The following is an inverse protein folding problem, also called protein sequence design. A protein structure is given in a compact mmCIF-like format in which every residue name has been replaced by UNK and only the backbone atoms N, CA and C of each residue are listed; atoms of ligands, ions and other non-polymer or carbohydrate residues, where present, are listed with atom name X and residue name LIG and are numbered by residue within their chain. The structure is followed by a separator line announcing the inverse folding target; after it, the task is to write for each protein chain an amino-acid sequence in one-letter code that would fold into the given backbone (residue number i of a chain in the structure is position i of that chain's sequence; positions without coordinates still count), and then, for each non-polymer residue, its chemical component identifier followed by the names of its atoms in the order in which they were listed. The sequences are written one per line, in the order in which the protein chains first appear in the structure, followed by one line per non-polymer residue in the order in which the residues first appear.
data_IF_863021153688
#
_entry.id   IF_863021153688
#
_cell.length_a   1.000
_cell.length_b   1.000
_cell.length_c   1.000
_cell.angle_alpha   90.00
_cell.angle_beta   90.00
_cell.angle_gamma   90.00
#
_symmetry.space_group_name_H-M   'P 1'
#
loop_
_entity.id
_entity.type
_entity.pdbx_description
1 polymer ?
#
# COMPACT_ATOMS: atom_id res chain seq x y z
N UNK A 1 -6.46 8.84 22.04
CA UNK A 1 -4.77 9.09 22.56
C UNK A 1 -4.11 7.95 21.92
N UNK A 2 -4.06 6.51 22.12
CA UNK A 2 -3.34 5.86 21.57
C UNK A 2 -3.81 5.20 20.42
N UNK A 3 -5.21 5.34 19.60
CA UNK A 3 -5.45 5.07 18.53
C UNK A 3 -4.65 6.03 17.09
N UNK A 4 -5.04 7.44 17.59
CA UNK A 4 -4.59 8.59 16.86
C UNK A 4 -3.13 8.58 16.65
N UNK A 5 -2.09 8.42 17.55
CA UNK A 5 -0.58 7.77 17.61
C UNK A 5 -0.57 7.41 16.51
N UNK A 6 -1.13 5.92 16.43
CA UNK A 6 -0.88 4.68 15.22
C UNK A 6 -1.29 4.82 13.86
N UNK A 7 -2.53 5.96 13.92
CA UNK A 7 -2.70 6.49 11.98
C UNK A 7 -2.11 7.37 11.62
N UNK A 8 -0.79 7.81 12.62
CA UNK A 8 -0.26 9.04 12.19
C UNK A 8 1.26 8.46 11.48
N UNK A 9 1.43 7.24 12.43
CA UNK A 9 2.97 6.57 11.86
C UNK A 9 2.35 5.12 10.85
N UNK A 10 1.22 5.16 10.25
CA UNK A 10 1.37 3.85 9.49
C UNK A 10 0.80 4.51 7.88
N UNK A 11 -0.81 5.50 7.96
CA UNK A 11 -1.23 6.29 7.24
C UNK A 11 -0.98 7.60 7.16
N UNK A 12 -0.34 8.32 7.78
CA UNK A 12 0.01 9.74 7.90
C UNK A 12 -1.30 10.61 8.26
N UNK A 13 -2.13 9.94 9.07
CA UNK A 13 -3.28 10.96 9.21
C UNK A 13 -4.56 9.68 8.90
N UNK A 14 -5.89 10.33 9.40
CA UNK A 14 -7.47 9.61 9.29
C UNK A 14 -7.27 9.48 7.65
N UNK A 15 -6.63 9.04 7.14
CA UNK A 15 -7.09 8.57 5.43
C UNK A 15 -7.06 7.25 4.89
N UNK A 16 -7.79 6.82 3.76
CA UNK A 16 -7.48 5.88 3.30
C UNK A 16 -9.30 4.88 3.55
N UNK A 17 -9.17 3.89 3.15
CA UNK A 17 -10.31 2.29 3.48
C UNK A 17 -10.50 1.63 4.42
N UNK A 18 -9.31 1.12 5.00
CA UNK A 18 -9.02 -0.02 5.85
C UNK A 18 -9.36 0.63 7.31
N UNK A 19 -8.34 1.57 7.84
CA UNK A 19 -8.47 1.94 9.13
C UNK A 19 -9.42 3.26 9.56
N UNK A 20 -9.74 4.16 8.29
CA UNK A 20 -10.36 5.28 8.64
C UNK A 20 -12.13 4.37 9.12
N UNK A 21 -13.01 5.32 9.85
CA UNK A 21 -14.01 5.16 10.24
C UNK A 21 -15.05 6.72 10.18
N UNK A 22 -16.95 6.67 10.29
CA UNK A 22 -17.35 7.56 9.86
C UNK A 22 -17.53 8.29 8.83
N UNK A 23 -18.04 9.22 7.61
CA UNK A 23 -17.85 9.66 6.95
C UNK A 23 -17.20 9.74 6.18
N UNK A 24 -16.21 10.08 5.93
CA UNK A 24 -14.92 9.96 5.22
C UNK A 24 -14.72 8.36 4.26
N UNK A 25 -14.57 7.27 5.23
CA UNK A 25 -14.68 5.81 5.66
C UNK A 25 -15.64 5.79 4.44
N UNK A 26 -17.40 5.87 4.75
CA UNK A 26 -18.09 5.89 4.04
C UNK A 26 -18.37 6.12 2.08
N UNK A 27 -17.99 7.61 2.59
CA UNK A 27 -17.68 8.58 1.36
C UNK A 27 -16.25 7.60 0.05
N UNK A 28 -15.02 7.74 1.00
CA UNK A 28 -14.00 6.79 0.02
C UNK A 28 -14.46 5.68 -0.45
N UNK A 29 -15.27 4.78 0.66
CA UNK A 29 -15.65 3.09 0.43
C UNK A 29 -16.82 3.04 -1.01
N UNK A 30 -17.40 4.03 -0.32
CA UNK A 30 -18.90 4.11 -2.16
C UNK A 30 -17.93 4.56 -3.30
N UNK A 31 -16.60 5.67 -3.56
CA UNK A 31 -16.24 5.86 -4.24
C UNK A 31 -15.05 5.09 -4.73
N UNK A 32 -14.52 4.12 -4.43
CA UNK A 32 -13.78 3.32 -4.37
C UNK A 32 -14.42 1.59 -5.35
N UNK A 33 -15.79 1.95 -4.78
CA UNK A 33 -16.51 0.55 -5.63
C UNK A 33 -17.42 0.70 -6.52
N UNK A 34 -17.64 2.63 -6.89
CA UNK A 34 -18.37 2.97 -8.23
C UNK A 34 -17.10 2.74 -9.50
N UNK A 35 -15.91 3.75 -8.75
CA UNK A 35 -14.42 3.39 -10.08
C UNK A 35 -14.29 2.16 -9.76
N UNK A 36 -13.95 1.26 -9.35
CA UNK A 36 -13.55 -0.17 -9.78
C UNK A 36 -14.74 -0.58 -10.65
N UNK A 37 -16.01 -0.99 -10.29
CA UNK A 37 -16.96 -1.02 -11.20
C UNK A 37 -17.01 -0.74 -12.80
N UNK A 38 -17.42 0.52 -12.75
CA UNK A 38 -16.51 1.48 -13.95
C UNK A 38 -15.57 0.83 -14.77
N UNK A 39 -14.25 0.67 -13.94
CA UNK A 39 -12.64 0.22 -14.63
C UNK A 39 -13.31 -1.19 -14.84
N UNK A 40 -14.48 -2.07 -14.60
CA UNK A 40 -14.62 -3.21 -15.32
C UNK A 40 -14.74 -4.42 -14.49
N UNK A 41 -14.73 -3.95 -13.24
CA UNK A 41 -15.28 -4.89 -11.70
C UNK A 41 -16.38 -5.91 -11.87
N UNK A 42 -16.22 -6.84 -11.94
CA UNK A 42 -17.59 -7.55 -12.25
C UNK A 42 -18.06 -7.85 -13.76
N UNK A 43 -17.48 -7.73 -14.42
CA UNK A 43 -17.57 -7.21 -15.89
C UNK A 43 -16.60 -7.99 -16.62
N UNK A 44 -16.60 -8.34 -18.03
CA UNK A 44 -16.16 -9.34 -18.99
C UNK A 44 -14.66 -8.62 -19.39
N UNK A 45 -14.42 -7.16 -19.28
CA UNK A 45 -13.18 -6.47 -19.34
C UNK A 45 -12.12 -6.71 -18.24
N UNK A 46 -12.56 -7.17 -16.99
CA UNK A 46 -11.65 -7.28 -15.86
C UNK A 46 -11.07 -8.93 -15.86
N UNK A 47 -12.40 -9.62 -16.19
CA UNK A 47 -11.99 -11.17 -16.41
C UNK A 47 -11.13 -11.13 -17.72
N UNK A 48 -10.60 -10.03 -18.97
CA UNK A 48 -9.68 -10.47 -20.05
C UNK A 48 -8.41 -9.44 -19.51
N UNK A 49 -8.44 -8.44 -18.68
CA UNK A 49 -7.64 -8.30 -17.88
C UNK A 49 -6.39 -9.51 -17.35
N UNK A 50 -7.69 -10.29 -16.41
CA UNK A 50 -6.99 -11.54 -15.63
C UNK A 50 -6.05 -12.55 -16.45
N UNK A 51 -6.66 -12.62 -17.55
CA UNK A 51 -6.69 -13.98 -18.46
C UNK A 51 -5.21 -13.50 -19.51
N UNK A 52 -5.76 -12.35 -19.52
CA UNK A 52 -4.02 -11.74 -20.42
C UNK A 52 -2.87 -12.18 -19.08
N UNK A 53 -2.77 -11.66 -17.67
CA UNK A 53 -1.64 -11.98 -16.84
C UNK A 53 -1.36 -13.42 -16.78
N UNK A 54 -2.37 -14.49 -16.85
CA UNK A 54 -2.53 -15.96 -16.65
C UNK A 54 -1.52 -16.49 -17.93
N UNK A 55 -1.67 -15.60 -18.93
CA UNK A 55 -1.23 -16.15 -20.06
C UNK A 55 -0.25 -15.83 -20.04
N UNK A 56 0.01 -14.60 -19.54
CA UNK A 56 1.99 -13.74 -19.40
C UNK A 56 2.72 -15.03 -18.31
N UNK A 57 2.07 -15.04 -17.14
CA UNK A 57 2.78 -15.94 -16.29
C UNK A 57 2.26 -17.67 -16.97
N UNK A 58 1.90 -17.90 -18.17
CA UNK A 58 2.10 -19.72 -18.28
C UNK A 58 2.88 -19.82 -19.38
N UNK A 59 2.96 -18.50 -19.96
CA UNK A 59 4.27 -18.44 -21.09
C UNK A 59 5.51 -18.20 -20.29
N UNK A 60 6.35 -17.69 -19.26
CA UNK A 60 6.94 -17.51 -18.56
C UNK A 60 7.22 -18.97 -17.69
N UNK A 61 6.28 -19.20 -16.88
CA UNK A 61 6.56 -20.54 -16.25
C UNK A 61 7.09 -21.79 -17.24
N UNK A 62 6.29 -21.78 -18.70
CA UNK A 62 7.03 -22.65 -20.28
C UNK A 62 8.59 -22.71 -19.93
N UNK A 63 8.64 -21.34 -20.27
CA UNK A 63 10.17 -20.77 -20.46
C UNK A 63 11.16 -21.08 -19.44
N UNK A 64 10.61 -20.93 -17.88
CA UNK A 64 11.44 -21.58 -17.34
C UNK A 64 12.00 -22.72 -17.27
N UNK A 65 10.57 -23.60 -17.33
CA UNK A 65 10.57 -25.17 -16.80
C UNK A 65 11.76 -25.55 -18.04
N UNK A 66 11.95 -25.08 -19.44
CA UNK A 66 12.41 -25.42 -20.19
C UNK A 66 13.75 -25.45 -20.34
N UNK A 67 13.98 -24.37 -19.23
CA UNK A 67 15.46 -23.62 -19.85
C UNK A 67 15.96 -24.19 -18.82
N UNK A 68 15.93 -24.25 -17.00
CA UNK A 68 16.44 -25.54 -16.48
C UNK A 68 15.74 -26.03 -15.01
N UNK A 69 15.13 -26.90 -15.38
CA UNK A 69 14.27 -27.63 -14.09
C UNK A 69 14.96 -27.48 -12.85
N UNK A 70 16.18 -27.42 -13.10
CA UNK A 70 16.78 -27.20 -11.42
C UNK A 70 16.52 -26.15 -10.48
N UNK A 71 16.27 -24.84 -11.65
CA UNK A 71 15.58 -23.72 -10.97
C UNK A 71 14.38 -23.28 -10.47
N UNK A 72 13.25 -24.31 -10.84
CA UNK A 72 12.33 -24.33 -10.57
C UNK A 72 11.88 -24.33 -8.88
N UNK A 73 11.74 -23.78 -8.43
CA UNK A 73 11.85 -23.79 -6.70
C UNK A 73 10.41 -23.14 -6.54
N UNK A 74 9.97 -23.57 -5.45
CA UNK A 74 8.56 -23.02 -5.01
C UNK A 74 8.39 -21.45 -4.38
N UNK A 75 9.83 -20.80 -4.51
CA UNK A 75 10.14 -19.55 -4.95
C UNK A 75 10.10 -18.90 -6.13
N UNK A 76 10.40 -19.16 -7.11
CA UNK A 76 9.92 -19.31 -8.44
C UNK A 76 8.30 -18.78 -8.47
N UNK A 77 7.76 -19.76 -8.06
CA UNK A 77 6.47 -20.20 -8.45
C UNK A 77 6.01 -19.00 -7.92
N UNK A 78 5.81 -18.49 -5.97
CA UNK A 78 5.46 -17.32 -5.83
C UNK A 78 6.12 -15.78 -6.26
N UNK A 79 7.01 -15.62 -6.54
CA UNK A 79 7.22 -14.78 -7.67
C UNK A 79 6.07 -14.21 -8.92
N UNK A 80 6.20 -15.27 -9.46
CA UNK A 80 5.04 -15.39 -10.58
C UNK A 80 4.29 -14.84 -10.74
N UNK A 81 3.23 -15.73 -9.82
CA UNK A 81 1.87 -15.09 -8.75
C UNK A 81 2.03 -13.37 -8.55
N UNK A 82 3.03 -13.30 -7.46
CA UNK A 82 2.91 -12.04 -7.23
C UNK A 82 3.43 -10.88 -8.10
N UNK A 83 3.94 -11.19 -9.07
CA UNK A 83 3.96 -10.06 -10.28
C UNK A 83 3.02 -10.18 -11.09
N UNK A 84 1.99 -11.27 -11.34
CA UNK A 84 0.78 -10.70 -12.48
C UNK A 84 -0.76 -10.29 -11.10
N UNK A 85 -0.46 -10.43 -9.77
CA UNK A 85 -1.36 -9.90 -9.18
C UNK A 85 -1.03 -8.40 -8.91
N UNK A 86 0.65 -7.98 -9.02
CA UNK A 86 0.70 -6.63 -9.09
C UNK A 86 0.66 -5.84 -9.89
N UNK A 87 0.75 -6.73 -11.20
CA UNK A 87 0.27 -5.92 -12.20
C UNK A 87 -0.86 -5.75 -12.73
N UNK A 88 -2.34 -6.62 -12.72
CA UNK A 88 -3.29 -6.41 -12.51
C UNK A 88 -4.22 -5.86 -11.27
N UNK A 89 -3.32 -5.30 -10.36
CA UNK A 89 -3.54 -4.08 -9.66
C UNK A 89 -3.08 -2.48 -10.20
N UNK A 90 -1.72 -3.07 -10.58
CA UNK A 90 -1.62 -1.79 -11.20
C UNK A 90 -1.93 -1.19 -12.05
N UNK A 91 -2.39 -2.00 -13.22
CA UNK A 91 -3.31 -1.58 -14.11
C UNK A 91 -4.39 -0.76 -13.71
N UNK A 92 -5.55 -1.25 -12.54
CA UNK A 92 -6.18 -0.57 -12.38
C UNK A 92 -6.03 0.64 -11.41
N UNK A 93 -4.91 0.69 -10.95
CA UNK A 93 -4.29 2.03 -10.14
C UNK A 93 -3.64 3.50 -11.48
N UNK A 94 -2.81 2.62 -11.96
CA UNK A 94 -1.94 3.72 -12.46
C UNK A 94 -1.73 3.29 -14.93
N UNK A 95 -3.20 2.02 -14.61
CA UNK A 95 -2.82 2.08 -16.05
C UNK A 95 -2.04 1.22 -17.02
N UNK A 96 -0.73 1.04 -15.96
CA UNK A 96 0.11 -0.09 -16.35
C UNK A 96 0.37 -1.62 -15.81
N UNK A 97 0.99 -2.27 -16.15
CA UNK A 97 1.57 -3.98 -16.07
C UNK A 97 2.83 -3.89 -15.76
N UNK A 98 3.59 -4.33 -14.73
CA UNK A 98 4.92 -4.99 -14.53
C UNK A 98 5.34 -5.86 -15.63
N UNK A 99 6.43 -5.71 -16.67
CA UNK A 99 7.20 -6.07 -17.65
C UNK A 99 8.58 -5.62 -17.86
N UNK A 100 9.08 -6.66 -18.12
CA UNK A 100 10.90 -6.07 -18.71
C UNK A 100 11.28 -5.05 -17.13
N UNK A 101 11.89 -4.03 -17.91
CA UNK A 101 12.85 -2.87 -17.28
C UNK A 101 11.77 -2.61 -16.00
N UNK A 102 10.57 -2.43 -16.09
CA UNK A 102 9.74 -2.16 -14.83
C UNK A 102 9.24 -2.94 -13.67
N UNK A 103 9.90 -4.46 -13.97
CA UNK A 103 9.74 -5.92 -12.90
C UNK A 103 10.94 -5.51 -11.75
N UNK A 104 11.98 -4.10 -11.91
CA UNK A 104 12.69 -4.23 -10.57
C UNK A 104 11.94 -3.04 -9.76
N UNK A 105 10.96 -2.42 -10.32
CA UNK A 105 10.54 -1.52 -9.85
C UNK A 105 9.51 -2.32 -8.75
N UNK A 106 8.56 -2.89 -9.14
CA UNK A 106 7.66 -4.21 -8.62
C UNK A 106 8.47 -4.78 -7.67
N UNK A 107 9.74 -5.39 -7.42
CA UNK A 107 10.57 -6.30 -6.64
C UNK A 107 10.55 -5.60 -5.28
N UNK A 108 11.11 -3.75 -5.78
CA UNK A 108 11.20 -2.42 -4.80
C UNK A 108 10.04 -2.53 -4.09
N UNK A 109 9.19 -2.06 -5.10
CA UNK A 109 7.95 -2.21 -4.25
C UNK A 109 7.36 -2.93 -2.92
N UNK A 110 7.30 -4.44 -3.48
CA UNK A 110 7.01 -6.11 -2.67
C UNK A 110 7.96 -5.89 -1.77
N UNK A 111 9.64 -5.42 -2.15
CA UNK A 111 10.27 -5.49 -1.00
C UNK A 111 10.11 -4.32 0.39
N UNK A 112 9.73 -2.92 -0.03
CA UNK A 112 8.86 -2.41 0.91
C UNK A 112 7.76 -2.74 1.46
N UNK A 113 6.74 -3.03 0.80
CA UNK A 113 5.67 -3.83 1.50
C UNK A 113 5.99 -5.12 2.71
N UNK A 114 6.57 -5.52 2.30
CA UNK A 114 7.20 -7.29 2.95
C UNK A 114 8.20 -7.04 3.84
N UNK A 115 8.89 -5.21 4.51
CA UNK A 115 9.60 -5.04 5.42
C UNK A 115 8.57 -4.14 6.39
N UNK A 116 7.62 -3.34 5.58
CA UNK A 116 6.56 -3.12 6.56
C UNK A 116 5.91 -4.02 7.38
N UNK A 117 5.31 -4.89 6.60
CA UNK A 117 4.35 -6.24 7.37
C UNK A 117 5.07 -6.56 8.26
N UNK A 118 6.66 -6.78 7.80
CA UNK A 118 7.67 -8.31 8.70
C UNK A 118 7.68 -6.92 10.66
N UNK A 119 7.84 -5.37 9.97
CA UNK A 119 8.23 -4.43 11.55
C UNK A 119 7.20 -4.42 12.14
N UNK A 120 5.75 -4.55 11.39
CA UNK A 120 4.43 -4.34 11.90
C UNK A 120 4.26 -5.50 12.96
N UNK A 121 4.47 -6.31 11.89
CA UNK A 121 4.40 -8.11 12.78
C UNK A 121 4.82 -8.32 13.97
N UNK A 122 5.87 -7.45 14.09
CA UNK A 122 7.36 -7.86 15.20
C UNK A 122 6.82 -7.83 16.32
N UNK A 123 7.02 -9.20 17.12
CA UNK A 123 6.20 -9.12 18.80
C UNK A 123 6.42 -8.08 19.83
N UNK A 124 7.70 -7.24 19.42
CA UNK A 124 8.08 -6.37 19.94
C UNK A 124 7.59 -5.09 20.03
N UNK A 125 6.79 -4.80 18.87
CA UNK A 125 5.76 -3.40 18.47
C UNK A 125 4.02 -3.80 19.33
N UNK A 126 4.42 -5.16 19.51
CA UNK A 126 2.88 -5.22 19.90
C UNK A 126 2.67 -5.41 21.58
N UNK A 127 3.29 -5.89 22.00
CA UNK A 127 4.00 -5.74 23.28
C UNK A 127 3.68 -4.48 24.33
N UNK A 128 3.80 -3.28 23.22
CA UNK A 128 4.16 -1.95 24.09
C UNK A 128 2.66 -1.90 23.70
N UNK A 129 2.36 -1.97 22.69
CA UNK A 129 0.47 -1.34 22.11
C UNK A 129 -0.49 -2.08 23.76
N UNK A 130 -0.27 -3.22 23.75
CA UNK A 130 -1.26 -4.07 25.13
C UNK A 130 -0.94 -3.72 26.29
N UNK A 131 0.48 -2.99 26.84
CA UNK A 131 0.78 -2.70 28.35
C UNK A 131 1.03 -0.98 28.46
N UNK A 132 0.13 -0.18 28.06
CA UNK A 132 0.68 0.76 28.15
C UNK A 132 0.92 1.46 29.42
N UNK A 133 1.03 0.82 30.71
CA UNK A 133 0.54 0.84 32.36
C UNK A 133 2.12 -0.01 32.57
N UNK A 134 2.53 -0.02 31.78
CA UNK A 134 3.89 -0.55 32.25
C UNK A 134 4.81 0.32 32.45
N UNK A 135 4.73 2.48 31.78
CA UNK A 135 5.06 3.15 32.41
C UNK A 135 5.18 4.10 33.69
N UNK A 136 3.96 2.89 34.66
CA UNK A 136 3.80 3.72 36.22
C UNK A 136 3.97 2.68 36.82
N UNK A 137 5.26 1.85 36.70
CA UNK A 137 5.55 0.54 37.88
C UNK A 137 6.34 1.94 38.86
N UNK A 138 6.37 2.37 39.90
CA UNK A 138 7.29 2.52 40.64
C UNK A 138 8.41 2.07 41.30
N UNK A 139 7.96 0.55 41.66
CA UNK A 139 8.51 -0.01 42.52
C UNK A 139 9.69 -0.49 42.75
N UNK A 140 10.96 -1.01 41.53
CA UNK A 140 12.28 -0.36 41.28
C UNK A 140 13.17 0.54 40.70
N UNK A 141 12.76 1.84 41.37
CA UNK A 141 13.77 3.32 41.18
C UNK A 141 14.66 2.80 40.38
N UNK A 142 15.96 2.54 40.88
CA UNK A 142 17.04 2.33 40.06
C UNK A 142 17.09 1.51 38.54
N UNK A 143 16.52 0.47 38.85
CA UNK A 143 16.24 -0.38 37.72
C UNK A 143 15.56 -0.31 36.32
N UNK A 144 14.41 0.45 37.02
CA UNK A 144 13.14 1.26 36.25
C UNK A 144 14.01 2.13 35.38
N UNK A 145 14.87 3.09 36.31
CA UNK A 145 15.30 4.18 35.00
C UNK A 145 16.24 3.36 33.66
N UNK A 146 16.70 2.74 33.93
CA UNK A 146 17.60 1.87 33.16
C UNK A 146 16.96 1.28 32.28
N UNK A 147 15.51 0.36 32.80
CA UNK A 147 14.39 -0.29 31.84
C UNK A 147 13.80 0.98 30.79
N UNK A 148 13.45 1.88 31.53
CA UNK A 148 12.75 2.97 30.98
C UNK A 148 13.65 3.77 29.81
N UNK A 149 15.35 3.62 30.08
CA UNK A 149 15.88 4.48 29.00
C UNK A 149 16.13 3.39 27.85
N UNK A 150 16.78 2.19 28.04
CA UNK A 150 16.68 0.95 27.09
C UNK A 150 15.16 0.99 26.21
N UNK A 151 13.89 1.19 27.24
CA UNK A 151 12.69 0.98 26.17
C UNK A 151 12.83 2.13 25.57
N UNK A 152 13.02 3.39 25.84
CA UNK A 152 12.87 4.59 24.65
C UNK A 152 13.77 4.58 23.81
N UNK A 153 14.99 4.01 23.75
CA UNK A 153 15.99 4.06 22.69
C UNK A 153 15.84 3.29 21.70
N UNK A 154 15.00 2.23 22.57
CA UNK A 154 13.97 0.73 21.59
C UNK A 154 13.39 1.24 20.64
N UNK A 155 12.16 1.98 21.53
CA UNK A 155 10.77 2.72 20.91
C UNK A 155 11.65 3.50 19.56
N UNK A 156 12.28 4.88 20.31
CA UNK A 156 12.73 5.62 18.96
C UNK A 156 13.16 5.11 17.56
N UNK A 157 14.23 3.89 18.38
CA UNK A 157 15.24 2.98 16.73
C UNK A 157 13.55 2.56 15.82
N UNK A 158 12.49 1.74 16.44
CA UNK A 158 11.06 1.15 15.74
C UNK A 158 10.59 2.25 14.93
N UNK A 159 10.49 3.04 15.81
CA UNK A 159 9.62 4.24 14.95
C UNK A 159 9.97 4.74 14.23
N UNK A 160 11.85 5.17 14.01
CA UNK A 160 12.56 5.86 13.16
C UNK A 160 12.49 5.26 11.71
N UNK A 161 12.41 3.73 11.76
CA UNK A 161 12.47 2.85 10.86
C UNK A 161 11.01 2.51 10.23
N UNK A 162 9.82 2.31 11.40
CA UNK A 162 8.57 2.60 10.56
C UNK A 162 8.37 4.01 9.40
N UNK A 163 8.95 5.15 10.43
CA UNK A 163 8.36 6.20 9.43
C UNK A 163 8.96 6.60 8.20
N UNK A 164 10.61 6.11 8.33
CA UNK A 164 11.43 5.71 6.89
C UNK A 164 11.08 5.07 5.53
N UNK A 165 10.03 3.42 6.20
CA UNK A 165 9.46 2.62 4.97
C UNK A 165 8.43 3.48 4.99
N UNK A 166 7.88 4.34 5.69
CA UNK A 166 6.28 4.83 4.76
C UNK A 166 6.42 5.88 4.04
N UNK A 167 7.66 6.54 4.41
CA UNK A 167 8.48 7.56 3.62
C UNK A 167 8.76 7.03 2.19
N UNK A 168 9.52 6.18 2.04
CA UNK A 168 10.03 5.29 1.08
C UNK A 168 9.05 4.68 0.27
N UNK A 169 7.81 4.07 1.06
CA UNK A 169 6.73 3.39 0.20
C UNK A 169 5.74 4.71 -0.39
N UNK A 170 5.10 5.84 0.59
CA UNK A 170 4.36 6.86 -0.02
C UNK A 170 5.60 7.77 -1.39
N UNK A 171 6.84 7.38 -1.57
CA UNK A 171 7.29 8.28 -2.02
C UNK A 171 7.75 7.72 -3.43
N UNK A 172 7.05 6.22 -3.78
CA UNK A 172 6.91 5.81 -4.83
C UNK A 172 5.68 6.08 -5.68
N UNK A 173 4.78 6.01 -4.60
CA UNK A 173 3.35 6.67 -5.58
C UNK A 173 3.21 7.84 -5.43
N UNK A 174 3.54 8.99 -4.72
CA UNK A 174 3.92 10.65 -5.05
C UNK A 174 4.27 10.45 -6.53
N UNK A 175 5.61 10.04 -6.74
CA UNK A 175 6.33 9.65 -8.19
C UNK A 175 5.45 8.90 -9.78
N UNK A 176 4.52 8.49 -9.21
CA UNK A 176 3.28 7.83 -10.12
C UNK A 176 2.31 8.94 -10.20
N UNK A 177 1.74 9.67 -9.20
CA UNK A 177 0.71 10.18 -9.12
C UNK A 177 1.03 11.85 -10.19
N UNK A 178 2.39 12.14 -9.74
CA UNK A 178 3.61 13.34 -10.70
C UNK A 178 3.08 12.89 -12.18
N UNK A 179 3.80 11.58 -11.86
CA UNK A 179 3.59 11.32 -13.66
C UNK A 179 2.38 11.51 -14.39
N UNK A 180 1.51 10.91 -13.42
CA UNK A 180 -0.22 10.33 -14.33
C UNK A 180 -0.87 12.29 -14.67
N UNK A 181 -0.39 12.93 -13.46
CA UNK A 181 -1.09 14.20 -13.75
C UNK A 181 -0.48 15.12 -14.27
N UNK A 182 0.62 14.47 -15.10
CA UNK A 182 0.75 15.55 -16.21
C UNK A 182 0.40 14.48 -17.70
N UNK A 183 -0.56 13.89 -17.75
CA UNK A 183 -1.25 13.26 -18.48
C UNK A 183 -2.88 12.84 -18.45
N UNK A 184 -3.56 13.17 -17.61
CA UNK A 184 -4.70 13.23 -16.90
C UNK A 184 -5.38 14.54 -18.19
N UNK A 185 -6.23 14.51 -18.58
CA UNK A 185 -7.50 14.90 -19.58
C UNK A 185 -8.59 15.42 -18.44
N UNK A 186 -8.45 16.39 -17.81
CA UNK A 186 -9.32 16.35 -16.82
C UNK A 186 -10.95 16.89 -17.26
N UNK A 187 -10.99 17.25 -18.76
CA UNK A 187 -12.40 17.36 -19.46
C UNK A 187 -13.06 16.65 -19.64
N UNK A 188 -12.62 15.27 -19.91
CA UNK A 188 -13.16 13.81 -19.84
C UNK A 188 -13.78 13.55 -18.74
N UNK A 189 -15.18 12.97 -18.49
CA UNK A 189 -15.62 12.16 -17.25
C UNK A 189 -15.07 10.86 -17.21
N UNK A 190 -14.61 10.31 -18.35
CA UNK A 190 -14.01 8.54 -18.54
C UNK A 190 -13.06 8.47 -17.18
N UNK A 191 -12.59 8.19 -16.46
CA UNK A 191 -11.24 7.67 -16.51
C UNK A 191 -10.89 6.45 -17.03
N UNK A 192 -8.99 6.29 -17.05
CA UNK A 192 -8.85 5.03 -17.75
C UNK A 192 -8.48 4.19 -16.56
N UNK A 193 -8.08 4.69 -15.20
CA UNK A 193 -7.81 4.04 -13.97
C UNK A 193 -8.03 4.93 -12.63
N UNK A 194 -7.83 4.09 -11.91
CA UNK A 194 -8.15 4.87 -10.43
C UNK A 194 -8.03 6.03 -10.17
N UNK A 195 -6.77 6.20 -10.15
CA UNK A 195 -5.86 7.58 -10.11
C UNK A 195 -6.48 8.52 -10.64
N UNK A 196 -6.72 8.41 -12.16
CA UNK A 196 -7.40 9.35 -12.72
C UNK A 196 -8.58 9.64 -12.17
N UNK A 197 -9.55 8.78 -12.13
CA UNK A 197 -10.47 8.77 -11.65
C UNK A 197 -10.96 9.62 -9.98
N UNK A 198 -9.94 9.09 -9.09
CA UNK A 198 -9.70 9.91 -8.08
C UNK A 198 -9.39 11.37 -7.64
N UNK A 199 -8.29 12.04 -8.70
CA UNK A 199 -8.05 13.24 -8.95
C UNK A 199 -8.71 13.90 -9.58
N UNK A 200 -9.98 13.88 -10.57
CA UNK A 200 -10.78 14.18 -11.36
C UNK A 200 -12.23 14.17 -10.21
N UNK A 201 -12.38 13.88 -9.16
CA UNK A 201 -13.09 13.88 -8.09
C UNK A 201 -12.63 14.46 -6.82
N UNK A 202 -11.39 14.47 -6.81
CA UNK A 202 -10.75 15.66 -6.09
C UNK A 202 -11.31 17.18 -6.42
N UNK A 203 -10.50 17.15 -7.70
CA UNK A 203 -11.14 18.68 -8.25
C UNK A 203 -11.66 19.16 -8.18
N UNK A 204 -13.35 18.13 -8.63
CA UNK A 204 -14.64 18.47 -8.75
C UNK A 204 -15.36 18.81 -7.50
N UNK A 205 -14.87 18.04 -6.10
CA UNK A 205 -14.92 18.74 -4.71
C UNK A 205 -14.53 19.71 -4.32
N UNK A 206 -13.88 19.99 -4.60
CA UNK A 206 -12.41 21.27 -4.81
C UNK A 206 -13.26 22.47 -5.22
N UNK A 207 -13.97 22.70 -6.17
CA UNK A 207 -14.67 23.07 -7.41
C UNK A 207 -15.98 23.92 -6.31
N UNK A 208 -16.69 22.61 -5.13
CA UNK A 208 -17.52 22.91 -4.68
C UNK A 208 -17.08 23.39 -3.11
N UNK A 209 -16.34 23.91 -2.81
CA UNK A 209 -15.84 23.93 -1.83
C UNK A 209 -16.04 23.04 -0.23
N UNK A 210 -15.64 21.91 -0.85
CA UNK A 210 -15.64 20.29 -0.04
C UNK A 210 -14.45 19.93 -0.35
N UNK A 211 -13.18 20.69 0.32
CA UNK A 211 -11.47 20.12 0.67
C UNK A 211 -11.58 19.09 2.13
N UNK A 212 -12.37 18.73 2.37
CA UNK A 212 -12.07 17.94 3.97
C UNK A 212 -12.43 16.28 3.04
N UNK A 213 -13.53 16.37 1.99
CA UNK A 213 -13.60 14.94 2.32
C UNK A 213 -12.83 14.16 1.27
N UNK A 214 -11.74 15.20 0.15
CA UNK A 214 -10.90 14.44 -0.72
C UNK A 214 -9.77 14.90 0.09
N UNK A 215 -8.77 15.01 0.53
CA UNK A 215 -7.40 15.61 1.10
C UNK A 215 -6.60 14.76 0.09
#
# INVERSE_FOLDING_TARGET
MIKDGYRILFTGGDYGVVETVGQMWRDHRRFAIHVLRDLGLSKDVMERRILAEVEAMSEYLVTVIFAVISLFTARSIKDIFDVGVGSVINQLLFGYRFEGDNLKEFRELKGMISRHLKEFSHPSGSIMFLYPWLKILPYFESKWKKFVNFFSKFLYNVLKRLILHREAFFSFFDRQIEAHQKDIDFETEESNDYVEAFLKEKRRREENDDSESFR
#
